data_IF_106384050319
#
_entry.id   IF_106384050319
#
_cell.length_a   1.000
_cell.length_b   1.000
_cell.length_c   1.000
_cell.angle_alpha   90.00
_cell.angle_beta   90.00
_cell.angle_gamma   90.00
#
_symmetry.space_group_name_H-M   'P 1'
#
loop_
_entity.id
_entity.type
_entity.pdbx_description
1 polymer ?
#
# COMPACT_ATOMS: atom_id res chain seq x y z
N UNK A 1 8.41 3.04 33.39
CA UNK A 1 9.33 4.30 33.84
C UNK A 1 10.31 4.60 32.72
N UNK A 2 10.29 5.53 31.95
CA UNK A 2 10.92 6.55 30.99
C UNK A 2 12.49 6.16 32.18
N UNK A 3 13.38 5.69 30.90
CA UNK A 3 14.60 5.83 31.32
C UNK A 3 15.09 7.38 31.09
N UNK A 4 16.15 8.05 32.18
CA UNK A 4 16.24 9.34 31.97
C UNK A 4 17.02 9.85 30.86
N UNK A 5 17.90 8.84 30.21
CA UNK A 5 18.51 9.38 29.49
C UNK A 5 17.96 9.54 27.44
N UNK A 6 16.88 9.34 27.15
CA UNK A 6 16.67 9.86 25.99
C UNK A 6 16.56 11.28 25.89
N UNK A 7 17.74 12.06 25.57
CA UNK A 7 17.76 13.43 25.07
C UNK A 7 17.99 13.05 23.77
N UNK A 8 16.41 13.88 23.14
CA UNK A 8 16.36 14.45 22.12
C UNK A 8 17.46 15.06 21.55
N UNK A 9 17.76 14.54 20.07
CA UNK A 9 18.91 14.95 20.03
C UNK A 9 18.53 16.94 19.64
N UNK A 10 19.73 17.58 19.65
CA UNK A 10 19.24 18.83 19.33
C UNK A 10 18.78 19.05 17.61
N UNK A 11 19.27 18.33 16.86
CA UNK A 11 18.94 18.29 15.41
C UNK A 11 17.71 17.74 15.00
N UNK A 12 17.03 16.88 15.85
CA UNK A 12 15.72 16.53 15.85
C UNK A 12 14.54 17.46 15.97
N UNK A 13 14.85 18.23 16.98
CA UNK A 13 14.02 19.44 17.67
C UNK A 13 14.57 20.49 16.12
N UNK A 14 14.99 20.64 16.02
CA UNK A 14 14.95 21.97 14.55
C UNK A 14 14.22 21.17 13.43
N UNK A 15 13.67 19.85 13.02
CA UNK A 15 12.92 19.49 12.23
C UNK A 15 11.43 19.44 13.06
N UNK A 16 11.05 20.03 14.13
CA UNK A 16 10.10 19.96 15.12
C UNK A 16 8.88 18.49 14.52
N UNK A 17 9.46 17.51 15.18
CA UNK A 17 8.77 16.45 14.73
C UNK A 17 8.86 15.90 16.70
N UNK A 18 7.39 16.09 17.34
CA UNK A 18 7.67 15.85 18.37
C UNK A 18 6.56 14.65 19.19
N UNK A 19 6.14 13.44 18.28
CA UNK A 19 5.80 12.20 18.00
C UNK A 19 7.00 11.13 19.24
N UNK A 20 6.67 11.01 20.09
CA UNK A 20 7.64 10.02 21.08
C UNK A 20 8.05 9.37 20.46
N UNK A 21 7.26 8.29 19.90
CA UNK A 21 7.45 7.39 18.69
C UNK A 21 8.41 6.82 18.31
N UNK A 22 8.75 8.79 17.34
CA UNK A 22 9.76 9.37 15.96
C UNK A 22 11.48 9.03 17.09
N UNK A 23 11.22 9.28 18.29
CA UNK A 23 12.43 9.07 18.96
C UNK A 23 12.78 7.77 19.91
N UNK A 24 12.08 6.65 19.87
CA UNK A 24 12.36 5.62 20.43
C UNK A 24 13.03 4.66 19.71
N UNK A 25 14.21 3.83 20.39
CA UNK A 25 15.33 2.64 19.22
C UNK A 25 14.18 2.04 18.75
N UNK A 26 13.38 1.48 19.39
CA UNK A 26 12.38 0.39 18.67
C UNK A 26 11.80 0.53 17.65
N UNK A 27 11.76 2.00 17.01
CA UNK A 27 11.41 2.12 15.56
C UNK A 27 12.63 2.77 14.75
N UNK A 28 13.66 3.18 15.35
CA UNK A 28 15.15 3.83 15.17
C UNK A 28 15.77 2.74 14.50
N UNK A 29 15.47 1.63 15.02
CA UNK A 29 16.72 0.47 15.22
C UNK A 29 16.82 -0.43 13.21
N UNK A 30 15.20 -0.36 13.36
CA UNK A 30 14.62 -1.30 12.04
C UNK A 30 15.02 -0.29 10.62
N UNK A 31 15.50 0.92 11.21
CA UNK A 31 16.36 1.58 9.65
C UNK A 31 17.18 1.66 9.91
N UNK A 32 18.11 1.47 10.87
CA UNK A 32 19.51 1.51 11.09
C UNK A 32 19.77 0.02 10.40
N UNK A 33 19.12 -1.14 11.04
CA UNK A 33 19.29 -2.35 10.03
C UNK A 33 18.83 -2.62 8.98
N UNK A 34 18.17 -1.23 8.48
CA UNK A 34 18.00 -1.71 6.63
C UNK A 34 19.46 -1.12 6.67
N UNK A 35 19.68 0.25 7.15
CA UNK A 35 20.55 1.06 6.31
C UNK A 35 21.99 -0.11 6.15
N UNK A 36 22.25 -0.89 7.06
CA UNK A 36 23.56 -1.86 7.65
C UNK A 36 23.00 -2.75 6.35
N UNK A 37 22.85 -2.93 5.35
CA UNK A 37 22.58 -3.46 4.63
C UNK A 37 22.73 -3.32 2.86
N UNK A 38 24.33 -4.09 2.80
CA UNK A 38 24.77 -3.42 1.21
C UNK A 38 23.39 -3.75 0.11
N UNK A 39 23.09 -2.45 -0.63
CA UNK A 39 22.23 -2.48 -1.13
C UNK A 39 20.80 -2.14 -0.93
N UNK A 40 20.84 -1.77 0.43
CA UNK A 40 19.72 -0.63 0.89
C UNK A 40 19.23 0.58 0.42
N UNK A 41 17.94 0.69 0.10
CA UNK A 41 17.63 1.99 -0.53
C UNK A 41 16.35 2.53 0.10
N UNK A 42 16.09 3.91 -0.58
CA UNK A 42 14.89 4.38 0.46
C UNK A 42 13.74 4.47 -0.54
N UNK A 43 12.30 4.72 -0.29
CA UNK A 43 11.20 4.38 -1.43
C UNK A 43 11.50 5.89 -2.03
N UNK A 44 11.79 6.77 -1.71
CA UNK A 44 12.30 7.94 -2.76
C UNK A 44 13.39 7.44 -3.86
N UNK A 45 14.17 6.71 -4.12
CA UNK A 45 15.09 5.96 -4.65
C UNK A 45 14.72 6.13 -6.02
N UNK A 46 14.70 6.89 -7.15
CA UNK A 46 14.54 6.90 -8.41
C UNK A 46 15.01 5.55 -9.31
N UNK A 47 16.09 4.86 -9.06
CA UNK A 47 17.01 4.23 -9.56
C UNK A 47 15.43 2.89 -10.01
N UNK A 48 14.98 3.17 -8.79
CA UNK A 48 13.82 1.67 -7.73
C UNK A 48 12.40 1.98 -8.87
N UNK A 49 12.03 3.00 -8.79
CA UNK A 49 10.69 4.11 -8.45
C UNK A 49 10.33 4.20 -9.39
N UNK A 50 9.25 4.65 -10.36
CA UNK A 50 8.56 5.06 -11.80
C UNK A 50 8.53 6.73 -11.42
N UNK A 51 8.19 6.88 -10.28
CA UNK A 51 7.70 8.44 -9.47
C UNK A 51 7.84 8.16 -8.06
N UNK A 52 7.77 9.08 -7.07
CA UNK A 52 7.36 9.56 -5.78
C UNK A 52 6.48 9.04 -5.03
N UNK A 53 5.85 8.30 -4.12
CA UNK A 53 4.91 7.86 -3.43
C UNK A 53 3.93 8.88 -3.76
N UNK A 54 2.46 8.62 -3.92
CA UNK A 54 1.93 9.56 -4.12
C UNK A 54 0.15 9.08 -3.26
N UNK A 55 -0.26 9.99 -2.93
CA UNK A 55 -1.94 9.66 -2.74
C UNK A 55 -3.19 9.65 -4.01
N UNK A 56 -3.97 8.44 -3.57
CA UNK A 56 -4.89 8.78 -4.72
C UNK A 56 -6.07 10.22 -4.34
N UNK A 57 -7.46 10.29 -4.96
CA UNK A 57 -7.94 11.25 -4.51
C UNK A 57 -9.19 11.11 -4.42
N UNK A 58 -10.22 11.73 -4.04
CA UNK A 58 -11.25 11.42 -3.55
C UNK A 58 -12.14 11.16 -4.77
N UNK A 59 -12.82 9.71 -4.53
CA UNK A 59 -13.46 9.57 -5.99
C UNK A 59 -14.86 9.94 -5.74
N UNK A 60 -15.15 10.09 -7.39
CA UNK A 60 -16.62 10.42 -7.32
C UNK A 60 -17.44 9.07 -7.75
N UNK A 61 -17.90 8.72 -6.97
CA UNK A 61 -18.48 7.26 -7.06
C UNK A 61 -20.23 7.46 -7.78
N UNK A 62 -20.27 6.73 -8.53
CA UNK A 62 -21.64 6.68 -9.57
C UNK A 62 -22.80 5.47 -8.87
N UNK A 63 -22.23 4.64 -7.98
CA UNK A 63 -23.14 4.23 -7.18
C UNK A 63 -24.52 5.54 -6.38
N UNK A 64 -25.71 4.95 -6.50
CA UNK A 64 -26.35 5.52 -5.72
C UNK A 64 -26.39 4.84 -4.38
N UNK A 65 -27.18 4.80 -3.18
CA UNK A 65 -27.15 4.15 -1.83
C UNK A 65 -27.61 2.76 -1.97
N UNK A 66 -28.59 2.79 -3.19
CA UNK A 66 -29.81 1.61 -3.46
C UNK A 66 -29.38 0.79 -4.44
N UNK A 67 -28.18 0.74 -5.01
CA UNK A 67 -28.08 -0.26 -6.10
C UNK A 67 -26.88 -0.82 -6.03
N UNK A 68 -26.90 -1.85 -4.70
CA UNK A 68 -25.75 -2.61 -4.83
C UNK A 68 -25.29 -3.56 -5.25
N UNK A 69 -26.13 -4.10 -6.26
CA UNK A 69 -25.68 -5.00 -7.62
C UNK A 69 -25.15 -4.09 -8.75
N UNK A 70 -25.09 -3.11 -8.83
CA UNK A 70 -24.49 -2.20 -9.79
C UNK A 70 -23.38 -2.26 -9.37
N UNK A 71 -22.95 -2.40 -8.35
CA UNK A 71 -21.51 -1.85 -7.48
C UNK A 71 -20.60 -3.53 -8.58
N UNK A 72 -21.01 -4.65 -8.80
CA UNK A 72 -20.19 -5.47 -9.16
C UNK A 72 -19.93 -5.20 -10.62
N UNK A 73 -18.72 -4.57 -10.74
CA UNK A 73 -17.59 -4.53 -11.49
C UNK A 73 -17.82 -5.36 -12.78
N UNK A 74 -18.75 -4.17 -13.78
CA UNK A 74 -18.41 -4.63 -15.25
C UNK A 74 -17.48 -4.21 -15.51
N UNK A 75 -17.19 -5.03 -16.25
CA UNK A 75 -15.75 -5.58 -16.93
C UNK A 75 -14.23 -5.65 -16.06
N UNK A 76 -14.46 -6.23 -14.25
CA UNK A 76 -13.49 -6.45 -13.69
C UNK A 76 -13.74 -7.80 -13.07
N UNK A 77 -12.48 -8.52 -12.63
CA UNK A 77 -12.80 -9.84 -11.68
C UNK A 77 -14.19 -9.27 -10.64
N UNK A 78 -14.80 -10.47 -10.89
CA UNK A 78 -16.17 -10.76 -9.43
C UNK A 78 -15.27 -9.96 -8.01
N UNK A 79 -16.50 -9.99 -7.53
CA UNK A 79 -15.45 -9.97 -5.77
C UNK A 79 -14.64 -10.92 -5.44
N UNK A 80 -14.91 -12.15 -6.35
CA UNK A 80 -13.82 -13.24 -5.94
C UNK A 80 -12.76 -13.83 -6.85
N UNK A 81 -12.50 -11.95 -7.58
CA UNK A 81 -11.51 -12.11 -8.58
C UNK A 81 -11.62 -13.44 -10.07
N UNK A 82 -12.65 -13.45 -10.20
CA UNK A 82 -12.96 -13.91 -11.83
C UNK A 82 -13.60 -13.31 -12.49
N UNK A 83 -12.46 -13.67 -13.77
CA UNK A 83 -12.94 -12.88 -15.11
C UNK A 83 -14.71 -12.96 -15.90
N UNK A 84 -15.05 -11.60 -15.66
CA UNK A 84 -16.37 -12.13 -16.18
C UNK A 84 -16.19 -11.60 -17.87
N UNK A 85 -17.07 -12.68 -18.53
CA UNK A 85 -17.07 -13.16 -20.02
C UNK A 85 -17.68 -11.95 -20.62
N UNK A 86 -18.34 -10.79 -20.04
CA UNK A 86 -19.04 -9.58 -20.12
C UNK A 86 -18.27 -8.43 -19.68
N UNK A 87 -18.30 -7.65 -20.60
CA UNK A 87 -17.42 -5.86 -20.45
C UNK A 87 -17.83 -5.34 -20.78
N UNK A 88 -18.74 -4.81 -19.81
CA UNK A 88 -19.35 -2.96 -19.66
C UNK A 88 -18.09 -2.55 -19.17
N UNK A 89 -17.22 -1.60 -20.02
CA UNK A 89 -16.18 -1.13 -19.81
C UNK A 89 -16.45 0.90 -19.44
N UNK A 90 -17.73 1.32 -19.05
CA UNK A 90 -18.37 1.91 -18.58
C UNK A 90 -18.34 2.42 -17.14
N UNK A 91 -17.86 1.93 -16.81
CA UNK A 91 -17.35 1.54 -15.14
C UNK A 91 -16.29 0.90 -15.01
N UNK A 92 -15.39 1.84 -14.00
CA UNK A 92 -14.24 1.54 -13.08
C UNK A 92 -13.79 1.22 -11.38
N UNK A 93 -13.31 0.11 -11.90
CA UNK A 93 -13.51 -0.20 -9.62
C UNK A 93 -12.30 0.93 -9.12
N UNK A 94 -12.52 1.46 -7.76
CA UNK A 94 -12.18 2.17 -6.55
C UNK A 94 -11.86 1.39 -5.69
N UNK A 95 -10.90 1.51 -5.37
CA UNK A 95 -10.46 0.97 -4.19
C UNK A 95 -10.66 1.95 -3.26
N UNK A 96 -10.68 1.23 -1.71
CA UNK A 96 -11.00 1.92 -0.65
C UNK A 96 -9.59 1.63 0.63
N UNK A 97 -9.89 2.29 1.04
CA UNK A 97 -8.46 2.09 2.52
C UNK A 97 -9.09 0.36 2.82
N UNK A 98 -10.00 0.24 2.70
CA UNK A 98 -10.95 -1.08 3.47
C UNK A 98 -10.55 -2.22 2.56
N UNK A 99 -10.42 -2.11 1.06
CA UNK A 99 -9.57 -2.83 -0.09
C UNK A 99 -8.60 -3.52 0.28
N UNK A 100 -7.62 -2.32 0.94
CA UNK A 100 -5.97 -3.03 1.57
C UNK A 100 -5.88 -3.79 2.43
N UNK A 101 -5.67 -4.76 2.26
CA UNK A 101 -5.78 -5.43 3.55
C UNK A 101 -4.23 -5.88 3.95
N UNK A 102 -3.79 -6.33 4.83
CA UNK A 102 -2.48 -7.20 4.49
C UNK A 102 -2.06 -7.96 3.93
N UNK A 103 -1.26 -7.97 2.70
CA UNK A 103 -0.47 -8.80 1.99
C UNK A 103 -1.69 -8.79 0.69
N UNK A 104 -2.27 -8.65 0.69
CA UNK A 104 -3.59 -8.80 -0.40
C UNK A 104 -4.36 -7.69 -0.98
N UNK A 105 -4.82 -7.19 -1.81
CA UNK A 105 -6.41 -6.29 -2.54
C UNK A 105 -7.73 -7.28 -2.29
N UNK A 106 -8.43 -6.95 -1.14
CA UNK A 106 -10.12 -7.33 -1.11
C UNK A 106 -10.77 -6.43 -2.49
N UNK A 107 -11.26 -6.90 -3.17
CA UNK A 107 -12.29 -6.14 -3.95
C UNK A 107 -14.11 -6.02 -3.30
N UNK A 108 -13.84 -7.20 -2.75
CA UNK A 108 -15.26 -6.79 -1.72
C UNK A 108 -16.23 -5.45 -1.67
N UNK A 109 -15.05 -4.36 -0.95
CA UNK A 109 -15.03 -3.26 -0.12
C UNK A 109 -14.95 -2.06 -1.08
N UNK A 110 -14.73 -2.53 -2.88
CA UNK A 110 -14.64 -1.61 -3.37
C UNK A 110 -15.99 -0.72 -3.96
N UNK A 111 -15.82 0.18 -4.80
CA UNK A 111 -16.99 0.93 -5.51
C UNK A 111 -16.48 1.57 -6.89
N UNK A 112 -17.14 2.17 -7.73
CA UNK A 112 -17.12 2.24 -9.16
C UNK A 112 -17.30 3.92 -9.37
N UNK A 113 -16.68 3.95 -10.18
CA UNK A 113 -16.56 5.42 -10.90
C UNK A 113 -16.51 5.18 -12.17
N UNK A 114 -16.90 6.32 -12.88
CA UNK A 114 -17.36 6.55 -14.23
C UNK A 114 -15.69 6.48 -15.14
N UNK A 115 -15.98 5.89 -16.17
CA UNK A 115 -14.72 5.92 -17.19
C UNK A 115 -14.32 6.93 -17.76
N UNK A 116 -14.81 7.91 -17.71
CA UNK A 116 -14.40 9.70 -17.89
C UNK A 116 -14.00 10.03 -16.68
N UNK A 117 -14.23 10.04 -15.42
CA UNK A 117 -13.47 9.83 -14.26
C UNK A 117 -12.39 9.29 -14.14
N UNK A 118 -11.98 8.11 -14.91
CA UNK A 118 -11.12 7.60 -14.46
C UNK A 118 -10.19 8.04 -15.71
N UNK A 119 -10.42 8.63 -16.43
CA UNK A 119 -9.10 8.58 -17.52
C UNK A 119 -8.99 9.78 -17.32
N UNK A 120 -9.84 11.08 -16.68
CA UNK A 120 -9.17 12.48 -16.12
C UNK A 120 -8.10 11.92 -15.12
N UNK A 121 -7.91 11.34 -14.49
CA UNK A 121 -7.52 11.31 -13.01
C UNK A 121 -6.33 10.04 -12.83
N UNK A 122 -6.76 9.22 -13.95
CA UNK A 122 -5.70 7.75 -13.94
C UNK A 122 -4.31 8.01 -13.78
N UNK A 123 -3.73 8.82 -14.55
CA UNK A 123 -2.49 9.72 -14.23
C UNK A 123 -1.96 9.88 -13.03
N UNK A 124 -2.90 10.10 -11.83
CA UNK A 124 -2.81 10.54 -10.64
C UNK A 124 -3.04 9.54 -9.76
N UNK A 125 -4.45 8.82 -9.49
CA UNK A 125 -4.67 7.91 -8.60
C UNK A 125 -5.13 6.66 -9.10
N UNK A 126 -4.71 6.46 -10.40
CA UNK A 126 -5.06 4.71 -11.10
C UNK A 126 -4.08 4.05 -11.01
N UNK A 127 -4.05 2.82 -10.63
CA UNK A 127 -3.21 1.73 -10.33
C UNK A 127 -3.00 0.74 -11.44
N UNK A 128 -1.56 0.30 -11.35
CA UNK A 128 -1.21 -0.56 -12.42
C UNK A 128 -0.76 -2.36 -11.95
N UNK A 129 -0.60 -2.82 -12.30
CA UNK A 129 -0.57 -4.46 -11.57
C UNK A 129 0.97 -3.95 -11.18
N UNK A 130 1.26 -5.00 -10.19
CA UNK A 130 2.17 -4.60 -9.29
C UNK A 130 2.81 -3.45 -8.59
N UNK A 131 1.76 -2.39 -8.70
CA UNK A 131 1.51 -1.13 -7.69
C UNK A 131 1.31 -1.78 -6.39
N UNK A 132 2.41 -1.18 -5.26
CA UNK A 132 2.56 -1.33 -4.16
C UNK A 132 1.12 -0.23 -3.22
N UNK A 133 0.50 -0.73 -3.15
CA UNK A 133 -0.59 0.15 -1.87
C UNK A 133 -0.69 0.36 -0.34
N UNK A 134 -0.38 1.26 -0.17
CA UNK A 134 -0.02 1.76 1.43
C UNK A 134 -1.45 2.35 1.95
N UNK A 135 -2.11 1.59 3.64
CA UNK A 135 -3.29 2.37 3.84
C UNK A 135 -2.41 3.61 4.60
N UNK A 136 -2.72 4.73 4.40
CA UNK A 136 -2.46 5.90 5.16
C UNK A 136 -2.88 6.30 6.18
N UNK A 137 -4.12 5.64 6.35
CA UNK A 137 -5.15 6.68 7.30
C UNK A 137 -6.01 5.62 8.09
N UNK A 138 -6.87 5.78 9.27
CA UNK A 138 -7.41 5.19 9.97
C UNK A 138 -7.08 4.04 10.70
N UNK A 139 -7.36 4.19 12.14
CA UNK A 139 -6.66 3.18 13.69
C UNK A 139 -7.05 1.96 13.28
N UNK A 140 -6.55 0.72 13.38
CA UNK A 140 -6.12 -0.42 12.99
C UNK A 140 -6.19 -0.74 11.12
N UNK A 141 -6.20 0.59 10.50
CA UNK A 141 -5.86 -0.11 9.01
C UNK A 141 -4.21 0.68 8.60
N UNK A 142 -3.91 1.84 8.70
CA UNK A 142 -2.50 2.61 8.31
C UNK A 142 -1.36 1.47 8.61
N UNK A 143 -0.99 1.24 7.92
CA UNK A 143 0.51 0.96 7.22
C UNK A 143 -0.50 -0.75 7.01
N UNK A 144 -1.38 -0.98 6.75
CA UNK A 144 -1.70 -2.28 5.65
C UNK A 144 -0.99 -2.08 4.31
N UNK A 145 -0.22 -3.35 3.64
CA UNK A 145 0.45 -3.02 2.36
C UNK A 145 -0.26 -4.03 1.43
N UNK A 146 -0.60 -3.94 0.42
CA UNK A 146 -0.58 -4.79 -0.37
C UNK A 146 -0.39 -4.27 -1.74
N UNK A 147 0.31 -5.72 -2.61
CA UNK A 147 0.61 -5.59 -3.88
C UNK A 147 -0.81 -5.49 -5.03
N UNK A 148 -1.27 -4.84 -5.76
CA UNK A 148 -1.69 -4.93 -6.87
C UNK A 148 -1.64 -5.71 -7.95
N UNK A 149 -2.21 -6.98 -7.92
CA UNK A 149 -1.86 -8.31 -8.47
C UNK A 149 -3.06 -8.31 -9.69
N UNK A 150 -3.43 -7.38 -9.93
CA UNK A 150 -4.78 -7.54 -11.26
C UNK A 150 -4.50 -6.46 -12.26
N UNK A 151 -4.78 -7.46 -13.94
CA UNK A 151 -4.57 -5.98 -14.89
C UNK A 151 -5.94 -5.61 -15.36
N UNK A 152 -6.90 -5.27 -14.50
CA UNK A 152 -7.71 -4.64 -14.86
C UNK A 152 -7.86 -3.19 -14.36
N UNK A 153 -8.20 -1.96 -14.70
CA UNK A 153 -8.21 -0.79 -14.77
C UNK A 153 -9.03 -0.80 -13.04
N UNK A 154 -7.75 0.40 -12.37
CA UNK A 154 -8.98 0.61 -10.92
C UNK A 154 -8.36 1.69 -10.69
N UNK A 155 -8.43 2.98 -9.85
CA UNK A 155 -8.33 3.94 -8.96
C UNK A 155 -8.44 4.20 -7.77
N UNK A 156 -7.55 4.42 -6.95
CA UNK A 156 -7.82 4.26 -5.03
C UNK A 156 -8.05 5.83 -4.69
N UNK A 157 -8.65 5.31 -3.45
CA UNK A 157 -9.02 6.47 -2.89
C UNK A 157 -7.95 7.88 -2.61
N UNK A 158 -8.16 8.79 -1.30
CA UNK A 158 -7.16 9.84 -1.21
C UNK A 158 -6.68 8.77 0.36
N UNK A 159 -7.30 7.83 0.90
CA UNK A 159 -6.33 7.11 1.70
C UNK A 159 -5.62 5.93 1.65
N UNK A 160 -5.16 5.86 0.06
CA UNK A 160 -3.59 4.83 -0.20
C UNK A 160 -2.88 5.71 -1.21
N UNK A 161 -1.62 5.21 -0.36
CA UNK A 161 -0.96 5.67 -1.03
C UNK A 161 -0.01 4.50 -2.02
N UNK A 162 0.17 5.28 -3.29
CA UNK A 162 0.70 4.23 -4.36
C UNK A 162 1.99 4.64 -4.43
N UNK A 163 3.33 3.31 -4.74
CA UNK A 163 4.08 3.19 -4.73
C UNK A 163 4.58 2.84 -6.12
N UNK A 164 5.17 2.83 -7.21
CA UNK A 164 4.89 1.99 -8.63
C UNK A 164 6.99 2.18 -8.92
N UNK A 165 6.76 0.97 -9.00
CA UNK A 165 8.55 0.56 -9.38
C UNK A 165 9.04 0.28 -10.67
N UNK A 166 9.89 0.52 -11.31
CA UNK A 166 10.61 -0.32 -12.12
C UNK A 166 10.81 -1.52 -12.41
N UNK A 167 10.71 -2.40 -11.58
CA UNK A 167 11.20 -4.11 -11.23
C UNK A 167 9.17 -4.56 -10.67
N UNK A 168 8.73 -5.46 -11.52
CA UNK A 168 8.03 -6.37 -11.58
C UNK A 168 8.11 -7.38 -10.04
N UNK A 169 8.84 -7.42 -9.78
CA UNK A 169 9.50 -8.54 -8.54
C UNK A 169 9.61 -7.53 -7.15
N UNK A 170 10.32 -6.77 -7.34
CA UNK A 170 10.44 -5.72 -6.07
C UNK A 170 9.52 -5.01 -5.20
N UNK A 171 8.50 -5.11 -5.76
CA UNK A 171 7.08 -4.46 -4.99
C UNK A 171 6.43 -6.05 -4.04
N UNK A 172 6.45 -6.92 -4.54
CA UNK A 172 6.39 -8.22 -3.91
C UNK A 172 7.50 -8.63 -2.56
N UNK A 173 8.57 -7.88 -3.02
CA UNK A 173 9.83 -8.11 -1.96
C UNK A 173 9.52 -6.91 -0.77
N UNK A 174 9.25 -5.63 -1.45
CA UNK A 174 9.09 -4.81 -0.59
C UNK A 174 8.10 -5.19 0.28
N UNK A 175 6.52 -5.43 -0.36
CA UNK A 175 5.20 -5.60 0.82
C UNK A 175 5.67 -7.02 1.79
N UNK A 176 6.44 -8.04 1.49
CA UNK A 176 6.74 -8.96 2.19
C UNK A 176 7.78 -8.10 3.51
N UNK A 177 8.81 -7.24 3.42
CA UNK A 177 9.42 -6.79 4.44
C UNK A 177 8.37 -5.54 5.15
N UNK A 178 7.21 -4.91 4.68
CA UNK A 178 6.81 -3.35 5.30
C UNK A 178 5.97 -4.41 5.97
N UNK A 179 5.36 -5.70 5.63
CA UNK A 179 4.24 -6.39 6.45
C UNK A 179 5.26 -7.02 7.88
N UNK A 180 6.67 -7.27 7.88
CA UNK A 180 7.39 -7.51 9.03
C UNK A 180 6.92 -6.97 10.29
N UNK A 181 7.71 -7.39 11.34
CA UNK A 181 7.48 -6.69 12.47
C UNK A 181 8.39 -5.42 12.11
N UNK A 182 9.77 -5.27 11.46
CA UNK A 182 10.83 -3.74 11.36
C UNK A 182 10.28 -3.25 10.25
N UNK A 183 9.23 -3.61 9.04
CA UNK A 183 8.94 -3.11 8.33
C UNK A 183 7.53 -2.10 8.98
N UNK A 184 6.40 -2.92 9.71
CA UNK A 184 5.61 -1.93 10.34
C UNK A 184 6.07 -0.89 11.36
N UNK A 185 7.21 -0.96 11.89
CA UNK A 185 7.92 -0.49 13.23
C UNK A 185 8.69 1.11 12.51
N UNK A 186 9.23 0.79 11.33
CA UNK A 186 9.37 2.28 10.27
C UNK A 186 8.00 2.96 9.66
N UNK A 187 6.69 2.04 9.72
CA UNK A 187 5.39 2.92 9.24
C UNK A 187 5.06 3.51 10.50
N UNK A 188 5.15 2.94 11.67
CA UNK A 188 4.70 3.46 12.75
C UNK A 188 5.35 4.58 13.31
N UNK A 189 7.27 4.47 13.27
CA UNK A 189 7.55 5.71 13.21
C UNK A 189 7.27 7.22 13.16
N UNK A 190 6.55 7.03 11.55
CA UNK A 190 5.97 8.45 10.89
C UNK A 190 4.74 8.75 10.85
N UNK A 191 3.54 7.93 11.64
CA UNK A 191 2.23 8.17 11.85
C UNK A 191 2.47 9.24 12.93
N UNK A 192 1.82 10.09 12.15
CA UNK A 192 1.36 11.43 12.64
C UNK A 192 -0.51 11.81 13.30
N UNK A 193 -0.74 12.40 14.09
CA UNK A 193 -1.95 12.33 14.93
C UNK A 193 -2.36 12.04 16.19
N UNK A 194 -3.59 11.55 16.61
CA UNK A 194 -3.96 10.86 17.86
C UNK A 194 -5.57 10.88 17.71
N UNK A 195 -5.91 9.94 18.75
CA UNK A 195 -7.18 9.55 19.21
C UNK A 195 -8.07 9.14 17.86
N UNK A 196 -7.94 8.48 16.96
CA UNK A 196 -8.23 7.71 15.56
C UNK A 196 -8.44 8.57 14.23
N UNK A 197 -7.64 10.03 14.40
CA UNK A 197 -7.53 10.18 13.25
C UNK A 197 -5.90 10.57 12.84
N UNK A 198 -5.36 9.07 12.70
CA UNK A 198 -3.68 8.47 12.45
C UNK A 198 -3.62 8.75 11.22
N UNK A 199 -2.63 9.22 10.81
CA UNK A 199 -2.48 9.62 9.40
C UNK A 199 -0.57 9.32 8.83
N UNK A 200 -0.24 8.94 7.76
CA UNK A 200 1.06 9.01 6.97
C UNK A 200 1.20 9.59 6.02
N UNK A 201 2.37 10.35 5.61
CA UNK A 201 1.89 11.50 4.15
C UNK A 201 2.83 10.72 3.29
N UNK A 202 2.66 10.79 1.87
CA UNK A 202 3.81 10.43 0.76
C UNK A 202 5.13 10.44 1.12
N UNK A 203 5.23 11.84 1.85
CA UNK A 203 6.86 11.66 2.05
C UNK A 203 7.36 11.09 3.64
N UNK A 204 6.50 10.86 3.98
CA UNK A 204 6.96 9.45 5.24
C UNK A 204 6.94 8.29 4.42
N UNK A 205 6.56 8.34 3.58
CA UNK A 205 6.64 6.35 3.10
C UNK A 205 7.79 6.55 2.23
N UNK A 206 8.50 8.04 1.54
CA UNK A 206 9.70 8.10 0.81
C UNK A 206 10.99 7.93 1.58
N UNK A 207 10.65 7.73 3.32
CA UNK A 207 11.85 7.90 4.08
C UNK A 207 11.59 6.48 4.65
N UNK A 208 10.90 5.59 4.25
CA UNK A 208 11.18 4.04 4.81
C UNK A 208 12.55 3.40 3.73
N UNK A 209 13.02 2.77 4.67
CA UNK A 209 14.44 2.15 4.23
C UNK A 209 14.26 0.67 4.21
N UNK A 210 14.04 0.45 2.86
CA UNK A 210 14.23 -0.92 2.50
C UNK A 210 15.47 -1.81 2.72
N UNK A 211 16.34 -3.16 3.25
CA UNK A 211 16.94 -3.92 3.48
C UNK A 211 17.50 -4.27 2.03
N UNK A 212 18.50 -4.32 1.35
CA UNK A 212 19.53 -4.60 0.43
C UNK A 212 19.49 -6.21 0.50
N UNK A 213 19.83 -7.13 -0.22
CA UNK A 213 19.86 -8.21 -0.23
C UNK A 213 20.97 -8.50 -1.47
N UNK A 214 21.28 -9.89 -1.59
CA UNK A 214 21.51 -10.61 -2.82
C UNK A 214 20.52 -10.26 -3.79
N UNK A 215 20.49 -10.39 -5.19
CA UNK A 215 19.36 -10.29 -6.12
C UNK A 215 18.88 -11.21 -6.23
N UNK A 216 19.36 -12.31 -6.38
CA UNK A 216 19.04 -14.29 -6.38
C UNK A 216 17.88 -14.30 -4.72
N UNK A 217 18.40 -13.75 -3.87
CA UNK A 217 17.45 -13.18 -2.68
C UNK A 217 16.51 -12.81 -2.59
N UNK A 218 16.16 -11.10 -3.01
CA UNK A 218 14.94 -10.71 -3.19
C UNK A 218 14.12 -10.67 -4.40
N UNK A 219 15.01 -12.08 -5.34
CA UNK A 219 13.72 -12.07 -6.27
C UNK A 219 13.09 -13.59 -5.66
N UNK A 220 13.56 -14.57 -4.76
CA UNK A 220 13.26 -15.46 -4.29
C UNK A 220 12.19 -15.50 -3.18
N UNK A 221 12.37 -14.28 -2.46
CA UNK A 221 11.52 -13.41 -1.40
C UNK A 221 10.16 -13.19 -2.32
N UNK A 222 10.34 -12.56 -3.05
CA UNK A 222 9.48 -11.43 -3.93
C UNK A 222 8.68 -12.40 -4.17
N UNK A 223 9.16 -13.93 -4.96
CA UNK A 223 8.31 -14.66 -5.99
C UNK A 223 7.62 -15.69 -4.94
N UNK A 224 8.19 -16.10 -3.45
CA UNK A 224 7.61 -16.90 -2.47
C UNK A 224 6.09 -15.97 -2.10
N UNK A 225 6.54 -14.86 -1.74
CA UNK A 225 5.30 -13.79 -1.26
C UNK A 225 4.17 -13.62 -2.16
N UNK A 226 4.29 -13.55 -3.79
CA UNK A 226 3.33 -13.14 -4.70
C UNK A 226 3.20 -14.62 -4.63
N UNK A 227 3.64 -15.98 -4.85
CA UNK A 227 2.95 -17.12 -4.80
C UNK A 227 1.56 -17.33 -4.06
N UNK A 228 2.43 -16.94 -2.58
CA UNK A 228 1.21 -16.92 -1.48
C UNK A 228 -0.01 -16.22 -1.32
N UNK A 229 0.18 -15.06 -2.06
CA UNK A 229 -0.76 -14.30 -2.56
C UNK A 229 -1.49 -14.88 -3.07
N UNK A 230 -1.02 -15.41 -4.25
CA UNK A 230 -1.90 -16.00 -5.80
C UNK A 230 -2.52 -17.19 -5.34
N UNK A 231 -1.73 -18.36 -4.14
CA UNK A 231 -2.44 -19.02 -3.42
C UNK A 231 -3.97 -18.91 -2.59
N UNK A 232 -3.37 -17.79 -1.75
CA UNK A 232 -4.94 -17.25 -1.30
C UNK A 232 -5.77 -16.73 -2.28
N UNK A 233 -5.85 -15.90 -3.13
CA UNK A 233 -6.75 -15.50 -4.31
C UNK A 233 -7.29 -16.39 -4.39
N UNK A 234 -6.51 -17.62 -5.09
CA UNK A 234 -7.39 -18.86 -5.61
C UNK A 234 -8.28 -19.37 -4.53
N UNK A 235 -8.02 -19.81 -3.24
CA UNK A 235 -8.60 -20.19 -2.23
C UNK A 235 -10.26 -19.55 -1.72
N UNK A 236 -9.81 -17.91 -2.30
CA UNK A 236 -11.26 -17.51 -1.57
C UNK A 236 -11.89 -17.28 -3.09
N UNK A 237 -11.52 -17.88 -4.31
CA UNK A 237 -12.21 -18.40 -5.17
C UNK A 237 -12.90 -19.34 -5.29
N UNK A 238 -12.40 -20.26 -5.20
CA UNK A 238 -12.91 -21.72 -4.43
C UNK A 238 -13.98 -21.85 -3.54
N UNK A 239 -13.91 -20.60 -2.74
CA UNK A 239 -14.51 -20.88 -1.03
C UNK A 239 -16.14 -20.15 -1.57
N UNK A 240 -15.75 -19.20 -2.62
CA UNK A 240 -16.91 -18.55 -3.26
C UNK A 240 -17.42 -19.85 -4.30
N UNK A 241 -17.58 -20.72 -5.23
CA UNK A 241 -18.08 -21.22 -5.85
C UNK A 241 -18.79 -22.45 -4.88
N UNK A 242 -18.44 -23.30 -3.52
CA UNK A 242 -18.98 -23.69 -2.68
C UNK A 242 -20.07 -23.25 -2.08
#
# INVERSE_FOLDING_TARGET
>A
SLKSDDSVESDLLINHIFEPEFHQDIYKKPIDDALGTTGAFCLSDLSKIKRLPNRGLQPKYIDDENDLDSLIYIGMLDKFGVEKTSIDTSNVCALKSVSVRSGYVDFGGARSVSADFYKKNSKRAGVEKNDLLINSTGDGTIGRVAVYNSRHPAIVDGHIIIVRFKDDILPWYVAAYLLSQKGQRQIYRYINGSSGQVEIYPQDIERLWIPGNDPKKIKEIGLKFKSAVEKYDQFQKELSIA
#
